data_IF_531385891550
#
_entry.id   IF_531385891550
#
_cell.length_a   1.000
_cell.length_b   1.000
_cell.length_c   1.000
_cell.angle_alpha   90.00
_cell.angle_beta   90.00
_cell.angle_gamma   90.00
#
_symmetry.space_group_name_H-M   'P 1'
#
loop_
_entity.id
_entity.type
_entity.pdbx_description
1 polymer ?
#
# COMPACT_ATOMS: atom_id res chain seq x y z
N UNK A 1 14.26 -21.43 16.21
CA UNK A 1 12.56 -20.63 17.37
C UNK A 1 12.80 -19.52 16.92
N UNK A 2 11.55 -19.17 16.35
CA UNK A 2 10.86 -17.79 15.64
C UNK A 2 10.15 -17.01 16.44
N UNK A 3 10.47 -15.84 17.32
CA UNK A 3 9.78 -15.08 18.12
C UNK A 3 9.27 -13.57 17.08
N UNK A 4 7.80 -13.25 17.07
CA UNK A 4 7.64 -12.08 16.93
C UNK A 4 8.08 -10.46 18.17
N UNK A 5 8.53 -9.81 17.84
CA UNK A 5 8.96 -8.41 19.11
C UNK A 5 8.34 -7.35 18.31
N UNK A 6 7.69 -6.54 19.33
CA UNK A 6 6.92 -5.35 18.95
C UNK A 6 8.50 -4.21 18.90
N UNK A 7 8.36 -3.25 17.44
CA UNK A 7 9.53 -1.95 17.45
C UNK A 7 8.72 -0.99 17.34
N UNK A 8 9.54 -0.13 17.70
CA UNK A 8 9.31 1.53 18.20
C UNK A 8 8.85 2.13 16.82
N UNK A 9 8.33 2.90 16.32
CA UNK A 9 8.03 3.19 14.96
C UNK A 9 8.75 4.15 14.98
N UNK A 10 9.60 4.57 13.47
CA UNK A 10 10.65 5.47 13.17
C UNK A 10 9.74 6.18 12.28
N UNK A 11 10.06 7.44 12.38
CA UNK A 11 9.80 8.55 11.20
C UNK A 11 10.46 8.91 10.14
N UNK A 12 9.96 7.88 9.18
CA UNK A 12 10.62 8.36 7.91
C UNK A 12 10.86 10.24 7.59
N UNK A 13 11.88 10.96 7.30
CA UNK A 13 12.18 11.89 6.50
C UNK A 13 11.51 12.08 5.73
N UNK A 14 10.94 13.70 5.68
CA UNK A 14 10.44 14.05 4.74
C UNK A 14 10.87 13.63 3.03
N UNK A 15 10.29 13.73 2.02
CA UNK A 15 10.69 13.94 1.06
C UNK A 15 9.76 14.36 -0.32
N UNK A 16 10.11 15.08 -1.19
CA UNK A 16 9.21 15.33 -2.42
C UNK A 16 9.37 14.14 -3.47
N UNK A 17 9.77 13.00 -2.92
CA UNK A 17 9.51 11.84 -3.87
C UNK A 17 8.31 10.99 -3.21
N UNK A 18 7.72 10.67 -4.22
CA UNK A 18 6.86 9.70 -3.93
C UNK A 18 6.68 8.38 -4.77
N UNK A 19 7.51 7.32 -4.14
CA UNK A 19 7.01 6.16 -4.73
C UNK A 19 5.68 4.91 -4.51
N UNK A 20 5.29 4.80 -5.19
CA UNK A 20 3.97 3.81 -5.60
C UNK A 20 4.34 2.23 -5.74
N UNK A 21 3.85 1.52 -4.76
CA UNK A 21 4.55 -0.18 -4.81
C UNK A 21 3.27 -0.36 -5.48
N UNK A 22 3.58 -1.05 -6.91
CA UNK A 22 1.92 -1.57 -7.32
C UNK A 22 2.47 -3.19 -7.98
N UNK A 23 1.69 -4.20 -6.81
CA UNK A 23 1.44 -5.61 -6.63
C UNK A 23 0.59 -6.30 -7.31
N UNK A 24 0.29 -5.63 -8.79
CA UNK A 24 -0.96 -6.35 -9.75
C UNK A 24 -1.88 -6.87 -9.33
N UNK A 25 -2.12 -6.87 -7.82
CA UNK A 25 -3.23 -7.47 -7.42
C UNK A 25 -4.65 -6.65 -7.45
N UNK A 26 -6.12 -6.94 -7.92
CA UNK A 26 -7.22 -6.37 -7.74
C UNK A 26 -7.87 -5.92 -6.31
N UNK A 27 -7.34 -6.51 -5.35
CA UNK A 27 -7.61 -6.20 -4.18
C UNK A 27 -6.29 -6.38 -2.87
N UNK A 28 -6.65 -4.89 -2.22
CA UNK A 28 -5.20 -4.67 -1.21
C UNK A 28 -5.53 -5.51 -0.16
N UNK A 29 -7.00 -5.96 0.41
CA UNK A 29 -6.86 -6.99 1.46
C UNK A 29 -8.43 -7.56 1.22
N UNK A 30 -8.91 -8.47 2.11
CA UNK A 30 -10.07 -9.24 2.48
C UNK A 30 -9.84 -9.65 3.61
N UNK A 31 -11.41 -8.86 4.14
CA UNK A 31 -11.28 -8.83 5.56
C UNK A 31 -11.97 -10.18 5.60
N UNK A 32 -12.09 -10.78 7.22
CA UNK A 32 -12.51 -12.40 7.41
C UNK A 32 -14.17 -12.45 7.47
N UNK A 33 -14.75 -11.68 7.00
CA UNK A 33 -16.22 -11.49 6.91
C UNK A 33 -16.01 -10.79 5.25
N UNK A 34 -15.60 -11.29 3.95
CA UNK A 34 -15.34 -11.18 2.82
C UNK A 34 -15.76 -10.01 2.04
N UNK A 35 -15.38 -8.97 2.96
CA UNK A 35 -15.58 -7.67 2.04
C UNK A 35 -14.47 -7.50 1.75
N UNK A 36 -14.29 -6.83 0.18
CA UNK A 36 -12.65 -6.97 -0.18
C UNK A 36 -12.83 -5.14 -0.20
N UNK A 37 -11.43 -4.62 0.05
CA UNK A 37 -10.68 -3.72 -0.34
C UNK A 37 -10.10 -3.52 -1.67
N UNK A 38 -10.88 -2.93 -2.61
CA UNK A 38 -10.46 -2.71 -3.85
C UNK A 38 -8.69 -2.21 -4.13
N UNK A 39 -7.88 -2.41 -4.98
CA UNK A 39 -6.92 -1.42 -4.89
C UNK A 39 -7.47 0.21 -5.80
N UNK A 40 -6.80 1.03 -5.58
CA UNK A 40 -7.00 1.72 -6.00
C UNK A 40 -5.98 2.26 -7.62
N UNK A 41 -8.08 2.31 -8.02
CA UNK A 41 -7.18 2.53 -9.71
C UNK A 41 -6.60 3.91 -9.66
N UNK A 42 -5.45 3.07 -10.85
CA UNK A 42 -4.61 4.27 -10.61
C UNK A 42 -4.45 5.63 -11.59
N UNK A 43 -4.69 6.60 -11.33
CA UNK A 43 -4.83 7.93 -11.42
C UNK A 43 -4.31 7.71 -13.13
N UNK A 44 -5.01 7.96 -13.94
CA UNK A 44 -4.93 8.48 -15.03
C UNK A 44 -4.95 9.70 -15.51
N UNK A 45 -4.89 10.72 -14.52
CA UNK A 45 -4.69 12.07 -14.72
C UNK A 45 -3.87 12.96 -14.71
N UNK A 46 -2.24 12.39 -15.32
CA UNK A 46 -1.26 12.73 -16.07
C UNK A 46 -0.97 12.18 -17.57
N UNK A 47 -1.41 11.15 -18.10
CA UNK A 47 -1.48 11.24 -19.25
C UNK A 47 -1.88 11.62 -19.88
N UNK A 48 -1.76 13.28 -20.15
CA UNK A 48 -1.74 14.59 -21.21
C UNK A 48 -1.01 14.17 -22.23
N UNK A 49 -1.52 13.95 -23.43
CA UNK A 49 -0.61 13.28 -24.52
C UNK A 49 0.26 14.85 -25.33
#
# INVERSE_FOLDING_TARGET
MSFVVEIQPETLPQTDNSVGIYLGISSIAKSSNGTKVDTPKTLKKRIKK
#
